data_IF_397982359265
#
_entry.id   IF_397982359265
#
_cell.length_a   1.000
_cell.length_b   1.000
_cell.length_c   1.000
_cell.angle_alpha   90.00
_cell.angle_beta   90.00
_cell.angle_gamma   90.00
#
_symmetry.space_group_name_H-M   'P 1'
#
loop_
_entity.id
_entity.type
_entity.pdbx_description
1 polymer ?
#
# COMPACT_ATOMS: atom_id res chain seq x y z
N UNK A 1 2.85 7.68 -23.37
CA UNK A 1 1.65 9.06 -23.65
C UNK A 1 -0.21 7.96 -23.07
N UNK A 2 -0.12 6.82 -23.93
CA UNK A 2 -1.26 6.08 -23.97
C UNK A 2 -1.96 5.78 -22.41
N UNK A 3 -1.05 5.79 -21.83
CA UNK A 3 -1.76 5.14 -20.10
C UNK A 3 -2.35 6.83 -19.52
N UNK A 4 -1.23 7.64 -19.44
CA UNK A 4 -1.64 8.80 -18.76
C UNK A 4 -2.79 9.35 -19.34
N UNK A 5 -2.97 9.10 -21.04
CA UNK A 5 -4.27 9.73 -20.95
C UNK A 5 -5.67 8.53 -20.78
N UNK A 6 -4.98 7.65 -20.79
CA UNK A 6 -6.80 6.45 -20.12
C UNK A 6 -6.50 7.13 -18.84
N UNK A 7 -5.63 7.09 -18.28
CA UNK A 7 -5.72 7.73 -16.83
C UNK A 7 -6.58 9.02 -16.30
N UNK A 8 -6.16 10.11 -17.32
CA UNK A 8 -7.18 11.45 -16.91
C UNK A 8 -8.07 11.30 -17.95
N UNK A 9 -8.41 9.97 -18.61
CA UNK A 9 -9.81 10.41 -18.93
C UNK A 9 -11.11 9.54 -17.18
N UNK A 10 -10.29 8.82 -16.76
CA UNK A 10 -10.89 7.86 -15.36
C UNK A 10 -10.90 9.77 -14.92
N UNK A 11 -10.49 10.51 -14.61
CA UNK A 11 -10.58 11.66 -13.77
C UNK A 11 -11.87 12.37 -14.43
N UNK A 12 -12.03 12.42 -15.78
CA UNK A 12 -12.92 12.91 -16.32
C UNK A 12 -14.59 12.06 -16.71
N UNK A 13 -14.22 11.25 -16.06
CA UNK A 13 -15.30 10.03 -16.14
C UNK A 13 -16.53 10.41 -14.78
N UNK A 14 -15.01 10.73 -13.73
CA UNK A 14 -15.26 11.05 -12.13
C UNK A 14 -16.07 12.42 -11.86
N UNK A 15 -15.51 12.87 -12.32
CA UNK A 15 -16.00 14.05 -12.57
C UNK A 15 -17.29 14.37 -13.59
N UNK A 16 -17.62 13.60 -14.50
CA UNK A 16 -19.11 13.31 -15.11
C UNK A 16 -20.15 12.46 -14.31
N UNK A 17 -19.86 12.27 -12.94
CA UNK A 17 -20.37 11.02 -11.94
C UNK A 17 -21.07 10.04 -12.78
N UNK A 18 -20.55 9.32 -14.04
CA UNK A 18 -20.88 7.81 -14.48
C UNK A 18 -20.35 7.08 -13.97
N UNK A 19 -20.48 6.17 -13.48
CA UNK A 19 -20.02 5.18 -12.88
C UNK A 19 -20.03 3.98 -13.58
N UNK A 20 -20.91 3.73 -14.97
CA UNK A 20 -20.30 2.57 -16.08
C UNK A 20 -19.38 2.70 -16.98
N UNK A 21 -19.23 4.46 -16.56
CA UNK A 21 -18.25 4.62 -17.78
C UNK A 21 -16.86 4.95 -16.99
N UNK A 22 -16.84 5.24 -15.82
CA UNK A 22 -15.67 4.82 -14.86
C UNK A 22 -15.12 3.71 -14.83
N UNK A 23 -16.10 2.55 -14.47
CA UNK A 23 -15.65 1.35 -14.53
C UNK A 23 -15.08 0.46 -16.02
N UNK A 24 -15.56 1.38 -17.34
CA UNK A 24 -15.20 0.62 -18.66
C UNK A 24 -13.65 1.29 -18.66
N UNK A 25 -13.84 2.71 -18.17
CA UNK A 25 -12.40 3.32 -18.39
C UNK A 25 -10.98 2.91 -17.16
N UNK A 26 -11.46 2.61 -16.19
CA UNK A 26 -10.36 2.08 -14.98
C UNK A 26 -9.70 0.38 -16.08
N UNK A 27 -11.01 -0.08 -16.00
CA UNK A 27 -10.58 -1.44 -16.86
C UNK A 27 -9.56 -1.72 -18.03
N UNK A 28 -10.11 -0.54 -19.21
CA UNK A 28 -8.92 0.18 -20.23
C UNK A 28 -7.81 0.86 -19.86
N UNK A 29 -7.57 0.97 -18.38
CA UNK A 29 -6.60 1.64 -18.23
C UNK A 29 -5.41 0.68 -17.81
N UNK A 30 -6.02 -0.32 -17.14
CA UNK A 30 -5.33 -1.36 -16.45
C UNK A 30 -4.57 -2.39 -17.29
N UNK A 31 -5.81 -2.83 -18.60
CA UNK A 31 -5.30 -3.10 -20.09
C UNK A 31 -4.16 -2.66 -20.24
N UNK A 32 -4.49 -1.27 -20.40
CA UNK A 32 -3.18 -0.37 -20.72
C UNK A 32 -2.32 -0.55 -20.14
N UNK A 33 -2.16 -0.33 -19.15
CA UNK A 33 -1.04 -0.92 -17.96
C UNK A 33 0.24 -2.06 -18.44
N UNK A 34 -1.16 -3.43 -18.44
CA UNK A 34 -0.63 -4.37 -18.41
C UNK A 34 0.34 -4.93 -20.00
N UNK A 35 -0.13 -4.28 -21.29
CA UNK A 35 0.18 -4.68 -22.29
C UNK A 35 1.59 -3.82 -22.34
N UNK A 36 1.98 -2.30 -21.20
CA UNK A 36 2.94 -1.47 -21.20
C UNK A 36 4.27 -2.29 -21.03
N UNK A 37 5.16 -2.84 -22.10
CA UNK A 37 6.74 -3.31 -21.94
C UNK A 37 7.29 -1.99 -21.31
N UNK A 38 7.48 -1.77 -19.56
CA UNK A 38 7.98 -0.70 -19.06
C UNK A 38 9.14 -1.60 -18.17
N UNK A 39 10.33 -1.05 -17.89
CA UNK A 39 11.05 -1.45 -16.92
C UNK A 39 10.28 -1.61 -15.69
N UNK A 40 11.42 -2.33 -14.78
CA UNK A 40 10.36 -2.34 -13.49
C UNK A 40 10.52 -1.01 -12.47
N UNK A 41 11.00 -0.56 -12.71
CA UNK A 41 11.45 1.26 -12.05
C UNK A 41 10.05 2.09 -12.76
N UNK A 42 10.25 1.87 -13.64
CA UNK A 42 9.08 2.76 -14.74
C UNK A 42 8.04 2.18 -14.28
N UNK A 43 7.52 1.21 -13.95
CA UNK A 43 5.69 0.54 -13.42
C UNK A 43 5.18 1.61 -11.89
N UNK A 44 6.71 1.39 -11.30
CA UNK A 44 6.18 2.15 -9.88
C UNK A 44 5.26 3.46 -10.27
N UNK A 45 5.80 3.95 -10.51
CA UNK A 45 5.09 5.84 -10.91
C UNK A 45 3.62 5.57 -11.57
N UNK A 46 3.60 4.53 -12.55
CA UNK A 46 2.64 4.32 -13.04
C UNK A 46 1.37 3.44 -12.66
N UNK A 47 1.91 2.85 -11.52
CA UNK A 47 1.18 1.84 -10.84
C UNK A 47 0.45 2.95 -9.79
N UNK A 48 1.21 4.35 -9.11
CA UNK A 48 1.19 5.42 -7.73
C UNK A 48 0.16 6.14 -8.55
N UNK A 49 0.41 6.64 -9.68
CA UNK A 49 -0.66 7.52 -9.73
C UNK A 49 -2.20 6.58 -10.32
N UNK A 50 -1.77 5.24 -10.94
CA UNK A 50 -3.04 4.70 -10.64
C UNK A 50 -4.19 4.12 -9.60
N UNK A 51 -3.37 4.07 -8.38
CA UNK A 51 -4.06 3.60 -7.45
C UNK A 51 -4.39 5.40 -6.73
N UNK A 52 -3.73 6.17 -6.60
CA UNK A 52 -4.23 7.46 -6.20
C UNK A 52 -5.61 7.94 -6.66
N UNK A 53 -5.66 7.18 -8.57
CA UNK A 53 -7.11 7.76 -8.66
C UNK A 53 -8.26 7.01 -8.29
N UNK A 54 -7.68 5.61 -8.09
CA UNK A 54 -8.18 4.22 -7.64
C UNK A 54 -9.24 4.50 -6.53
N UNK A 55 -8.81 5.31 -5.48
CA UNK A 55 -8.89 5.85 -3.74
C UNK A 55 -10.56 6.61 -4.10
N UNK A 56 -10.79 6.99 -4.98
CA UNK A 56 -11.75 8.10 -5.33
C UNK A 56 -12.73 7.21 -6.29
N UNK A 57 -12.50 6.01 -6.86
CA UNK A 57 -13.79 5.16 -7.43
C UNK A 57 -14.68 4.58 -6.95
N UNK A 58 -15.79 4.91 -7.35
CA UNK A 58 -16.61 4.15 -5.98
C UNK A 58 -16.52 2.63 -6.76
N UNK A 59 -16.74 1.64 -5.58
CA UNK A 59 -17.20 0.05 -6.26
C UNK A 59 -18.87 0.00 -6.81
N UNK A 60 -18.39 -0.56 -7.82
CA UNK A 60 -19.50 -1.20 -8.28
C UNK A 60 -20.90 -2.36 -7.71
N UNK A 61 -22.22 -1.10 -7.80
CA UNK A 61 -23.22 -2.06 -7.16
C UNK A 61 -23.19 -3.24 -7.60
N UNK A 62 -23.51 -4.59 -6.74
CA UNK A 62 -23.46 -6.38 -6.92
C UNK A 62 -22.06 -6.91 -7.35
N UNK A 63 -21.09 -6.05 -7.01
CA UNK A 63 -19.65 -6.53 -7.32
C UNK A 63 -19.27 -6.49 -6.32
N UNK A 64 -18.20 -7.92 -5.52
CA UNK A 64 -16.98 -7.65 -4.97
C UNK A 64 -16.62 -6.24 -3.84
N UNK A 65 -16.31 -6.46 -2.93
CA UNK A 65 -15.86 -5.01 -2.40
C UNK A 65 -13.97 -4.67 -2.79
N UNK A 66 -13.90 -3.85 -3.09
CA UNK A 66 -12.45 -3.12 -3.98
C UNK A 66 -12.30 -4.29 -5.15
N UNK A 67 -13.33 -4.22 -6.35
CA UNK A 67 -13.69 -5.11 -7.52
C UNK A 67 -12.42 -4.07 -8.42
N UNK A 68 -12.22 -3.44 -8.22
CA UNK A 68 -11.43 -2.54 -9.14
C UNK A 68 -9.97 -3.14 -8.84
N UNK A 69 -9.48 -3.03 -7.53
CA UNK A 69 -8.55 -3.48 -6.76
C UNK A 69 -8.45 -4.88 -6.70
N UNK A 70 -8.83 -5.67 -6.70
CA UNK A 70 -8.62 -6.90 -6.95
C UNK A 70 -7.95 -7.23 -8.40
N UNK A 71 -8.85 -6.33 -9.44
CA UNK A 71 -8.21 -6.31 -10.58
C UNK A 71 -6.75 -5.39 -10.87
N UNK A 72 -6.17 -5.07 -9.89
CA UNK A 72 -4.91 -4.20 -9.80
C UNK A 72 -3.77 -5.26 -9.16
N UNK A 73 -4.79 -6.39 -8.12
CA UNK A 73 -3.91 -7.16 -7.83
C UNK A 73 -3.53 -8.38 -8.72
N UNK A 74 -4.65 -9.16 -9.06
CA UNK A 74 -4.36 -9.96 -10.09
C UNK A 74 -3.15 -9.38 -11.50
N UNK A 75 -3.01 -7.87 -11.91
CA UNK A 75 -2.23 -7.90 -12.83
C UNK A 75 -1.02 -7.56 -12.17
N UNK A 76 -1.12 -7.57 -10.84
CA UNK A 76 0.67 -7.52 -10.09
C UNK A 76 0.83 -8.87 -10.27
N UNK A 77 0.14 -9.93 -9.85
CA UNK A 77 0.07 -11.21 -9.41
C UNK A 77 1.14 -12.00 -10.97
N UNK A 78 0.28 -11.96 -11.70
CA UNK A 78 0.53 -12.12 -13.30
C UNK A 78 1.42 -11.88 -14.26
N UNK A 79 1.66 -10.79 -13.86
CA UNK A 79 3.08 -10.22 -13.88
C UNK A 79 4.66 -10.84 -13.69
N UNK A 80 5.42 -11.38 -14.59
CA UNK A 80 6.55 -11.68 -14.90
C UNK A 80 7.57 -10.79 -14.30
N UNK A 81 7.75 -10.54 -13.05
CA UNK A 81 8.97 -9.66 -12.25
C UNK A 81 10.79 -10.59 -12.96
N UNK A 82 11.39 -9.50 -13.71
CA UNK A 82 12.71 -10.14 -14.02
C UNK A 82 13.81 -10.00 -12.15
N UNK A 83 14.47 -11.14 -12.40
CA UNK A 83 15.34 -11.07 -11.47
C UNK A 83 16.44 -10.07 -11.10
N UNK A 84 16.08 -9.97 -10.05
CA UNK A 84 17.56 -9.11 -9.24
C UNK A 84 16.36 -7.11 -9.28
N UNK A 85 14.88 -7.99 -9.16
CA UNK A 85 14.34 -6.57 -9.41
C UNK A 85 13.58 -6.99 -8.03
N UNK A 86 13.25 -7.56 -7.04
CA UNK A 86 12.98 -7.94 -5.80
C UNK A 86 12.42 -6.81 -5.31
N UNK A 87 13.31 -6.15 -5.16
CA UNK A 87 13.11 -4.56 -4.18
C UNK A 87 11.61 -3.95 -4.78
N UNK A 88 11.75 -3.32 -6.11
CA UNK A 88 10.77 -2.55 -7.01
C UNK A 88 9.69 -4.04 -6.63
N UNK A 89 9.65 -4.71 -6.75
CA UNK A 89 7.96 -5.69 -6.48
C UNK A 89 7.85 -5.79 -5.05
N UNK A 90 8.65 -5.48 -4.44
CA UNK A 90 8.09 -4.92 -2.31
C UNK A 90 7.42 -4.12 -2.46
N UNK A 91 7.82 -2.86 -3.21
CA UNK A 91 7.64 -1.53 -3.56
C UNK A 91 6.23 -1.26 -3.71
N UNK A 92 6.02 -2.46 -4.68
CA UNK A 92 4.74 -2.42 -5.61
C UNK A 92 3.49 -2.71 -4.57
N UNK A 93 4.25 -4.03 -4.05
CA UNK A 93 2.97 -4.21 -2.84
C UNK A 93 2.90 -2.96 -1.58
N UNK A 94 4.22 -2.89 -1.19
CA UNK A 94 3.73 -1.97 -0.28
C UNK A 94 3.03 -0.28 -0.47
N UNK A 95 2.82 -0.02 -2.26
CA UNK A 95 2.12 0.91 -2.56
C UNK A 95 0.39 0.39 -2.49
N UNK A 96 0.60 -0.91 -2.42
CA UNK A 96 -1.06 -1.09 -2.23
C UNK A 96 -1.09 -1.08 -1.06
N UNK A 97 -0.22 -1.56 -0.14
CA UNK A 97 -0.97 -1.17 1.46
C UNK A 97 -0.86 0.37 1.54
N UNK A 98 -0.34 1.27 1.05
CA UNK A 98 -0.53 2.61 0.93
C UNK A 98 -2.54 2.94 0.36
N UNK A 99 -2.19 2.30 -0.72
CA UNK A 99 -3.57 2.43 -1.23
C UNK A 99 -4.86 2.07 0.02
N UNK A 100 -4.42 0.78 0.55
CA UNK A 100 -5.83 -0.41 1.32
C UNK A 100 -5.91 1.04 2.47
N UNK A 101 -4.73 1.48 3.27
CA UNK A 101 -4.55 2.56 4.54
C UNK A 101 -5.90 3.73 4.30
N UNK A 102 -5.54 4.59 2.66
CA UNK A 102 -6.41 5.48 2.42
C UNK A 102 -7.64 5.18 2.04
N UNK A 103 -8.30 4.16 1.94
CA UNK A 103 -9.38 3.73 1.69
C UNK A 103 -9.95 2.46 2.86
N UNK A 104 -9.58 2.48 3.88
CA UNK A 104 -9.77 2.40 5.33
C UNK A 104 -9.72 3.31 6.17
N UNK A 105 -9.47 4.43 5.80
CA UNK A 105 -10.08 5.99 6.53
C UNK A 105 -11.12 5.85 6.91
N UNK A 106 -12.11 6.80 7.57
CA UNK A 106 -13.56 6.59 7.96
C UNK A 106 -13.99 7.37 6.88
N UNK A 107 -13.06 8.61 6.37
CA UNK A 107 -12.95 10.31 6.04
C UNK A 107 -12.18 9.86 5.12
N UNK A 108 -12.34 10.25 3.65
CA UNK A 108 -10.81 11.09 2.25
C UNK A 108 -11.18 12.18 2.68
N UNK A 109 -9.91 12.69 3.04
CA UNK A 109 -9.45 13.93 3.23
C UNK A 109 -9.84 14.98 1.84
N UNK A 110 -9.93 14.27 0.90
CA UNK A 110 -10.06 15.16 -0.39
C UNK A 110 -11.53 14.14 -1.38
N UNK A 111 -11.97 15.16 -1.98
CA UNK A 111 -13.12 14.09 -2.76
C UNK A 111 -12.98 14.91 -3.74
N UNK A 112 -14.00 14.16 -5.06
CA UNK A 112 -14.51 14.70 -5.81
C UNK A 112 -16.13 15.06 -5.84
N UNK A 113 -16.21 16.03 -6.17
CA UNK A 113 -17.88 16.55 -5.98
C UNK A 113 -18.54 15.43 -6.61
N UNK A 114 -19.95 15.53 -5.90
CA UNK A 114 -20.73 14.40 -6.26
C UNK A 114 -20.02 12.98 -6.88
N UNK A 115 -19.15 12.72 -6.64
CA UNK A 115 -19.29 11.14 -5.87
C UNK A 115 -18.87 10.58 -5.04
N UNK A 116 -20.01 9.49 -4.75
CA UNK A 116 -19.83 8.69 -3.62
C UNK A 116 -18.65 7.53 -3.28
N UNK A 117 -17.37 8.38 -3.27
CA UNK A 117 -16.09 7.24 -3.19
C UNK A 117 -16.72 6.86 -2.23
N UNK A 118 -15.69 5.23 -2.33
CA UNK A 118 -16.01 4.15 -1.15
C UNK A 118 -16.05 4.20 0.20
N UNK A 119 -16.11 5.76 0.92
CA UNK A 119 -16.06 6.11 2.80
C UNK A 119 -17.45 6.46 2.49
N UNK A 120 -17.90 7.13 1.82
CA UNK A 120 -19.14 7.33 1.93
C UNK A 120 -20.51 6.57 0.88
N UNK A 121 -20.03 5.74 0.39
CA UNK A 121 -20.48 4.73 -0.82
C UNK A 121 -20.95 3.41 0.45
N UNK A 122 -20.40 2.76 1.26
CA UNK A 122 -20.04 1.89 2.41
C UNK A 122 -20.08 2.55 3.54
N UNK A 123 -20.24 4.26 3.74
CA UNK A 123 -20.48 4.70 5.15
C UNK A 123 -19.25 4.09 6.39
N UNK A 124 -18.09 3.98 5.81
CA UNK A 124 -16.97 2.86 6.71
C UNK A 124 -17.61 1.44 7.21
N UNK A 125 -18.55 0.76 6.84
CA UNK A 125 -19.54 -0.17 7.79
C UNK A 125 -18.43 -1.31 7.93
N UNK A 126 -18.73 -1.92 9.11
CA UNK A 126 -17.39 -3.16 9.18
C UNK A 126 -17.82 -3.79 8.83
N UNK A 127 -18.79 -4.11 7.78
CA UNK A 127 -18.44 -5.30 6.45
C UNK A 127 -17.20 -5.25 5.75
N UNK A 128 -17.29 -3.83 4.66
CA UNK A 128 -16.34 -3.09 4.42
C UNK A 128 -15.03 -3.09 5.10
N UNK A 129 -14.36 -2.24 6.04
CA UNK A 129 -14.03 -2.26 6.76
C UNK A 129 -13.02 -4.09 6.80
N UNK A 130 -13.65 -4.83 7.24
CA UNK A 130 -13.31 -6.49 7.23
C UNK A 130 -12.81 -6.89 5.98
N UNK A 131 -13.38 -6.53 4.70
CA UNK A 131 -13.18 -6.58 3.82
C UNK A 131 -11.80 -6.10 3.27
N UNK A 132 -11.50 -4.75 3.51
CA UNK A 132 -10.42 -4.16 3.36
C UNK A 132 -9.03 -4.97 4.35
N UNK A 133 -9.49 -5.12 5.26
CA UNK A 133 -8.55 -6.13 6.48
C UNK A 133 -7.75 -7.00 5.84
N UNK A 134 -8.64 -8.05 5.06
CA UNK A 134 -8.76 -9.19 4.50
C UNK A 134 -7.87 -8.86 3.41
N UNK A 135 -7.99 -8.15 2.30
CA UNK A 135 -6.99 -7.44 1.46
C UNK A 135 -5.29 -6.82 1.84
N UNK A 136 -5.35 -6.43 3.27
CA UNK A 136 -4.23 -5.93 3.99
C UNK A 136 -3.50 -7.17 4.30
N UNK A 137 -3.73 -8.29 4.86
CA UNK A 137 -3.48 -9.46 5.11
C UNK A 137 -2.88 -10.28 4.06
N UNK A 138 -3.79 -10.33 3.08
CA UNK A 138 -3.08 -10.79 1.63
C UNK A 138 -1.80 -9.87 1.39
N UNK A 139 -1.75 -8.61 1.12
CA UNK A 139 -0.57 -7.98 0.77
C UNK A 139 0.80 -8.07 1.66
N UNK A 140 0.21 -7.96 3.20
CA UNK A 140 1.03 -7.70 3.65
C UNK A 140 1.70 -9.55 3.73
N UNK A 141 1.17 -10.76 3.07
CA UNK A 141 1.96 -11.71 3.54
C UNK A 141 2.60 -11.64 2.13
N UNK A 142 2.11 -11.40 1.06
CA UNK A 142 3.30 -10.87 -0.24
C UNK A 142 4.52 -10.34 0.07
N UNK A 143 4.08 -8.99 1.18
CA UNK A 143 5.41 -8.12 1.16
C UNK A 143 6.57 -9.28 2.64
N UNK A 144 5.86 -9.58 3.51
CA UNK A 144 6.59 -10.55 3.94
C UNK A 144 7.20 -12.07 3.84
N UNK A 145 6.85 -12.64 2.60
CA UNK A 145 7.17 -13.43 1.85
C UNK A 145 8.44 -12.99 0.70
N UNK A 146 8.54 -11.55 0.36
CA UNK A 146 9.78 -10.82 -0.32
C UNK A 146 10.81 -10.69 0.67
N UNK A 147 10.69 -10.47 1.71
CA UNK A 147 11.32 -9.74 3.03
C UNK A 147 12.24 -11.56 3.84
N UNK A 148 11.28 -12.25 3.21
CA UNK A 148 12.30 -13.58 3.45
C UNK A 148 13.07 -13.95 2.69
N UNK A 149 13.19 -13.90 1.20
CA UNK A 149 14.11 -14.10 0.23
C UNK A 149 15.56 -12.74 0.17
N UNK A 150 14.99 -11.93 0.72
CA UNK A 150 15.71 -10.64 0.64
C UNK A 150 17.27 -10.99 1.02
N UNK A 151 17.92 -10.42 0.63
CA UNK A 151 19.15 -10.39 1.47
C UNK A 151 19.38 -9.84 3.33
N UNK A 152 20.34 -9.82 3.70
CA UNK A 152 20.84 -9.74 5.25
C UNK A 152 21.38 -8.49 5.39
N UNK A 153 22.30 -8.49 4.15
CA UNK A 153 23.19 -7.22 4.06
C UNK A 153 22.59 -6.30 3.33
N UNK A 154 21.39 -6.24 2.85
CA UNK A 154 20.51 -5.28 2.29
C UNK A 154 19.33 -5.21 2.28
N UNK A 155 18.44 -5.06 3.15
CA UNK A 155 17.36 -5.11 3.45
C UNK A 155 16.61 -4.19 3.14
N UNK A 156 16.63 -3.67 1.69
CA UNK A 156 15.71 -2.79 1.28
C UNK A 156 13.71 -2.57 1.97
N UNK A 157 13.58 -4.07 1.15
CA UNK A 157 12.08 -4.07 1.47
C UNK A 157 11.49 -4.16 2.68
N UNK A 158 12.21 -4.68 3.47
CA UNK A 158 12.36 -4.66 5.46
C UNK A 158 12.34 -3.52 5.97
N UNK A 159 13.17 -1.99 5.10
CA UNK A 159 13.12 -0.96 5.82
C UNK A 159 12.13 0.21 5.49
N UNK A 160 11.73 -0.43 4.02
CA UNK A 160 10.62 0.22 3.38
C UNK A 160 8.97 -0.13 4.34
N UNK A 161 9.06 -1.73 4.55
CA UNK A 161 7.45 -2.02 5.21
C UNK A 161 8.08 -1.21 6.61
N UNK A 162 8.90 -1.54 7.15
CA UNK A 162 9.32 -0.55 8.91
C UNK A 162 8.42 0.78 8.39
N UNK A 163 9.20 1.56 7.67
CA UNK A 163 9.13 2.84 7.37
C UNK A 163 7.29 2.76 7.48
N UNK A 164 6.60 2.62 6.43
CA UNK A 164 5.09 2.14 6.04
C UNK A 164 4.34 2.02 7.71
N UNK A 165 5.06 0.76 8.27
CA UNK A 165 4.30 0.12 10.03
C UNK A 165 4.44 1.55 10.75
N UNK A 166 5.43 2.24 11.20
CA UNK A 166 5.44 3.23 11.76
C UNK A 166 4.82 4.90 11.48
N UNK A 167 4.43 4.61 9.96
CA UNK A 167 3.56 6.04 9.84
C UNK A 167 2.32 5.80 9.32
N UNK A 168 1.88 4.42 9.50
CA UNK A 168 0.25 4.19 8.91
C UNK A 168 -0.17 3.21 9.72
N UNK A 169 0.58 2.59 10.63
CA UNK A 169 -0.39 1.31 11.28
C UNK A 169 -0.45 2.33 12.86
N UNK A 170 -1.42 1.59 13.31
CA UNK A 170 -1.28 1.55 15.42
C UNK A 170 -0.37 0.43 15.23
N UNK A 171 0.49 0.54 16.51
CA UNK A 171 1.26 0.23 16.96
C UNK A 171 0.97 -0.63 18.27
N UNK A 172 0.65 -1.63 17.80
CA UNK A 172 0.12 -2.37 19.25
C UNK A 172 0.23 -4.53 18.44
N UNK A 173 -0.33 -5.19 19.81
CA UNK A 173 0.21 -6.83 19.94
C UNK A 173 1.12 -6.73 18.75
N UNK A 174 0.51 -7.57 17.61
CA UNK A 174 1.26 -8.02 16.72
C UNK A 174 2.34 -7.53 16.02
N UNK A 175 1.75 -5.79 16.24
CA UNK A 175 2.40 -5.02 15.28
C UNK A 175 3.27 -4.80 15.83
N UNK A 176 3.60 -4.58 17.19
CA UNK A 176 5.10 -4.58 17.97
C UNK A 176 6.14 -5.52 17.90
N UNK A 177 5.74 -6.34 17.44
CA UNK A 177 6.72 -7.58 17.21
C UNK A 177 6.79 -7.40 15.51
N UNK A 178 6.29 -7.33 15.06
CA UNK A 178 6.72 -7.17 13.46
C UNK A 178 7.82 -5.95 13.51
N UNK A 179 7.31 -4.90 13.77
CA UNK A 179 8.47 -3.53 14.21
C UNK A 179 9.43 -3.98 14.98
N UNK A 180 9.41 -4.27 15.75
CA UNK A 180 10.56 -4.80 16.31
C UNK A 180 11.37 -5.80 15.77
N UNK A 181 11.29 -6.66 14.87
CA UNK A 181 11.75 -7.80 13.90
C UNK A 181 12.13 -6.90 12.61
N UNK A 182 11.81 -6.13 12.25
CA UNK A 182 11.76 -5.40 11.06
C UNK A 182 13.08 -4.57 11.29
N UNK A 183 12.94 -3.50 12.38
CA UNK A 183 13.98 -2.80 13.03
C UNK A 183 15.15 -3.29 13.21
N UNK A 184 15.27 -4.10 14.29
CA UNK A 184 16.31 -5.29 14.59
C UNK A 184 17.00 -5.56 13.09
N UNK A 185 16.40 -6.68 12.21
CA UNK A 185 17.18 -6.88 11.06
C UNK A 185 17.62 -5.46 10.06
N UNK A 186 16.89 -4.44 9.68
CA UNK A 186 17.55 -3.14 9.30
C UNK A 186 18.61 -2.83 10.15
N UNK A 187 18.96 -2.58 10.99
CA UNK A 187 20.02 -2.05 11.84
C UNK A 187 21.09 -3.21 11.98
N UNK A 188 20.83 -4.62 12.45
CA UNK A 188 22.04 -5.59 11.96
C UNK A 188 22.76 -5.24 10.55
N UNK A 189 22.48 -5.26 9.44
CA UNK A 189 22.79 -4.95 8.12
C UNK A 189 23.53 -3.79 7.98
N UNK A 190 23.83 -2.82 9.00
CA UNK A 190 24.68 -2.00 8.61
C UNK A 190 24.21 -0.70 7.52
N UNK A 191 23.53 -1.22 6.81
CA UNK A 191 22.54 0.05 5.65
C UNK A 191 21.93 0.74 6.20
N UNK A 192 21.45 2.29 5.70
CA UNK A 192 19.90 2.39 6.12
C UNK A 192 20.27 3.33 7.26
N UNK A 193 21.56 3.76 7.99
CA UNK A 193 22.03 4.26 9.04
C UNK A 193 21.23 5.19 9.32
N UNK A 194 21.01 6.25 8.83
CA UNK A 194 20.35 7.62 9.01
C UNK A 194 18.59 7.03 9.05
N UNK A 195 18.48 6.48 8.22
CA UNK A 195 16.85 6.56 7.97
C UNK A 195 16.32 5.27 9.15
N UNK A 196 17.03 3.92 9.58
CA UNK A 196 16.86 3.50 11.09
C UNK A 196 17.36 4.40 12.20
N UNK A 197 17.91 5.45 11.93
CA UNK A 197 17.98 6.63 13.03
C UNK A 197 16.96 7.19 13.31
N UNK A 198 15.59 7.94 11.90
CA UNK A 198 14.73 8.29 12.17
C UNK A 198 13.93 7.57 12.50
N UNK A 199 13.66 6.30 12.16
CA UNK A 199 12.89 4.89 12.98
C UNK A 199 13.21 5.45 14.09
N UNK A 200 13.77 4.87 14.80
CA UNK A 200 14.30 5.07 16.67
C UNK A 200 13.58 6.48 17.22
N UNK A 201 13.91 7.13 16.49
CA UNK A 201 13.69 8.49 17.03
C UNK A 201 11.78 8.93 16.98
N UNK A 202 11.45 8.28 16.09
CA UNK A 202 10.00 8.41 15.96
C UNK A 202 9.06 7.28 16.59
N UNK A 203 9.86 6.14 17.10
CA UNK A 203 9.23 4.98 17.65
C UNK A 203 9.75 5.38 19.46
N UNK A 204 10.57 6.11 19.32
CA UNK A 204 10.47 6.60 20.90
C UNK A 204 9.79 7.49 21.47
N UNK A 205 9.38 8.76 20.13
CA UNK A 205 8.04 9.14 21.02
C UNK A 205 6.98 8.60 20.86
N UNK A 206 6.51 7.72 20.16
CA UNK A 206 5.42 6.96 20.09
C UNK A 206 5.52 5.84 21.32
N UNK A 207 6.61 5.46 21.74
CA UNK A 207 6.73 4.67 23.51
C UNK A 207 6.42 5.51 24.23
N UNK A 208 6.27 6.67 24.53
CA UNK A 208 5.99 7.63 25.52
C UNK A 208 4.19 7.48 26.24
N UNK A 209 3.62 7.27 25.07
CA UNK A 209 1.93 6.46 25.02
C UNK A 209 1.78 5.10 25.45
N UNK A 210 2.87 4.57 24.88
CA UNK A 210 2.73 3.23 24.47
C UNK A 210 3.69 2.37 25.11
N UNK A 211 3.34 1.59 26.65
CA UNK A 211 4.03 0.65 27.39
C UNK A 211 4.61 -0.76 26.41
N UNK A 212 3.85 -0.98 25.02
CA UNK A 212 4.41 -2.62 24.80
C UNK A 212 5.30 -2.11 24.01
N UNK A 213 5.42 -0.95 23.35
CA UNK A 213 6.13 -0.77 22.11
C UNK A 213 7.48 -0.28 23.10
N UNK A 214 7.38 0.83 24.48
CA UNK A 214 8.46 0.92 25.39
C UNK A 214 9.08 -0.46 25.56
N UNK A 215 8.44 -0.90 26.56
CA UNK A 215 8.93 -2.39 26.66
C UNK A 215 10.06 -3.16 25.88
N UNK A 216 9.71 -3.24 24.40
CA UNK A 216 10.04 -3.86 23.17
C UNK A 216 11.39 -3.15 23.30
N UNK A 217 11.35 -2.01 22.66
CA UNK A 217 12.54 -0.46 22.53
C UNK A 217 13.40 -0.73 24.15
N UNK A 218 13.40 -1.34 25.17
CA UNK A 218 13.99 -1.37 26.40
C UNK A 218 15.04 -2.45 26.30
N UNK A 219 14.25 -3.96 25.52
CA UNK A 219 14.59 -5.19 25.19
C UNK A 219 15.77 -4.76 24.40
N UNK A 220 15.24 -3.75 23.37
CA UNK A 220 16.12 -3.97 21.93
C UNK A 220 17.69 -2.53 22.59
N UNK A 221 17.63 -2.34 23.54
CA UNK A 221 18.84 -1.30 24.03
C UNK A 221 18.43 0.43 23.43
N UNK A 222 17.77 0.73 22.93
CA UNK A 222 17.27 1.69 22.47
C UNK A 222 16.66 2.64 23.02
N UNK A 223 16.19 2.56 24.36
CA UNK A 223 15.96 3.86 25.20
C UNK A 223 17.01 3.55 26.74
#
# INVERSE_FOLDING_TARGET
MRFQLSLRAVYVCLLANCLPKIEAQVKFTLETLDALTVKPAQFLPLLTHLLSVLVFVPDIPRKPVLYMFNAVVNLIDRRKWPAGHETVYGDVWILCLHYLWAVSQPQFSVRFGDVDSNDLYYGSSETYLAAVAEKIDYVMQQVLALIETEPVSKPAIAMNLLECAVMRLEIEGPVVKLVANLLKRCAKSGQFSSRVAFVIDDLTKLSEDNEELKQALIKMKLL
#
